data_IF_673844833334
#
_entry.id   IF_673844833334
#
_cell.length_a   1.000
_cell.length_b   1.000
_cell.length_c   1.000
_cell.angle_alpha   90.00
_cell.angle_beta   90.00
_cell.angle_gamma   90.00
#
_symmetry.space_group_name_H-M   'P 1'
#
loop_
_entity.id
_entity.type
_entity.pdbx_description
1 polymer ?
#
# COMPACT_ATOMS: atom_id res chain seq x y z
N UNK A 1 -23.31 35.19 32.17
CA UNK A 1 -22.28 35.25 32.22
C UNK A 1 -21.49 35.23 31.19
N UNK A 2 -21.06 36.54 29.89
CA UNK A 2 -21.00 36.33 28.71
C UNK A 2 -19.81 36.18 28.76
N UNK A 3 -19.18 35.09 27.62
CA UNK A 3 -17.87 34.90 27.18
C UNK A 3 -16.41 35.93 27.11
N UNK A 4 -15.55 36.85 27.75
CA UNK A 4 -14.98 37.45 26.75
C UNK A 4 -13.85 36.53 25.77
N UNK A 5 -14.19 36.83 24.62
CA UNK A 5 -13.41 36.28 23.68
C UNK A 5 -12.00 37.06 23.52
N UNK A 6 -10.88 36.01 23.54
CA UNK A 6 -9.46 36.90 23.43
C UNK A 6 -9.59 37.60 22.62
N UNK A 7 -8.86 38.69 22.59
CA UNK A 7 -8.00 40.26 21.91
C UNK A 7 -7.54 39.01 20.59
N UNK A 8 -7.97 39.59 19.11
CA UNK A 8 -7.10 38.64 17.61
C UNK A 8 -5.74 39.63 17.83
N UNK A 9 -4.97 38.73 17.77
CA UNK A 9 -3.54 39.32 17.58
C UNK A 9 -3.04 40.35 15.99
N UNK A 10 -2.56 40.59 15.97
CA UNK A 10 -2.02 41.57 15.04
C UNK A 10 -0.99 40.92 14.33
N UNK A 11 -1.42 41.16 12.51
CA UNK A 11 -0.94 40.29 11.36
C UNK A 11 0.79 40.95 11.81
N UNK A 12 1.61 42.17 12.65
CA UNK A 12 2.95 42.15 12.65
C UNK A 12 3.72 41.78 13.68
N UNK A 13 2.83 41.02 14.56
CA UNK A 13 3.75 40.63 15.34
C UNK A 13 3.37 38.71 15.03
N UNK A 14 3.86 38.34 14.26
CA UNK A 14 3.93 36.93 13.97
C UNK A 14 5.27 36.67 13.67
N UNK A 15 6.06 36.82 14.53
CA UNK A 15 7.62 35.87 14.67
C UNK A 15 7.31 35.37 13.65
N UNK A 16 8.53 35.31 12.66
CA UNK A 16 8.85 34.15 11.35
C UNK A 16 9.66 33.13 12.42
N UNK A 17 8.49 32.27 13.18
CA UNK A 17 8.79 30.91 13.53
C UNK A 17 9.42 30.32 12.20
N UNK A 18 10.64 29.32 12.77
CA UNK A 18 11.58 28.35 12.79
C UNK A 18 10.12 27.51 12.19
N UNK A 19 10.23 27.18 10.84
CA UNK A 19 9.13 26.26 10.23
C UNK A 19 9.72 24.62 10.32
N UNK A 20 10.79 24.51 10.34
CA UNK A 20 12.24 23.51 10.58
C UNK A 20 11.47 23.28 13.08
N UNK A 21 11.44 23.86 13.46
CA UNK A 21 10.82 23.53 14.96
C UNK A 21 9.07 22.71 15.04
N UNK A 22 8.29 23.63 14.02
CA UNK A 22 7.14 23.15 14.36
C UNK A 22 6.42 22.22 12.63
N UNK A 23 7.52 21.37 12.26
CA UNK A 23 7.30 20.31 11.55
C UNK A 23 7.15 19.03 12.72
N UNK A 24 5.97 19.65 12.96
CA UNK A 24 5.17 18.05 14.13
C UNK A 24 5.54 16.78 13.36
N UNK A 25 5.94 15.86 14.12
CA UNK A 25 6.41 14.63 13.32
C UNK A 25 5.01 13.81 12.74
N UNK A 26 3.75 14.14 13.31
CA UNK A 26 2.45 13.91 12.88
C UNK A 26 2.06 13.98 11.53
N UNK A 27 2.96 14.72 10.62
CA UNK A 27 2.43 15.04 9.25
C UNK A 27 2.99 13.97 8.34
N UNK A 28 4.18 12.90 9.09
CA UNK A 28 4.67 11.40 8.51
C UNK A 28 3.98 10.82 8.91
N UNK A 29 3.56 9.28 8.39
CA UNK A 29 2.76 8.25 8.90
C UNK A 29 3.98 7.65 9.40
N UNK A 30 3.64 6.78 10.40
CA UNK A 30 5.31 5.91 11.15
C UNK A 30 5.75 4.82 10.34
N UNK A 31 5.18 4.73 9.20
CA UNK A 31 6.17 4.23 7.93
C UNK A 31 7.32 5.20 7.38
N UNK A 32 6.57 6.17 7.66
CA UNK A 32 7.80 7.72 6.62
C UNK A 32 9.18 8.26 7.79
N UNK A 33 8.48 8.01 9.22
CA UNK A 33 9.81 8.38 9.95
C UNK A 33 10.80 7.28 9.76
N UNK A 34 11.14 6.25 9.58
CA UNK A 34 11.44 4.39 9.88
C UNK A 34 12.13 5.28 7.92
N UNK A 35 11.69 5.44 6.88
CA UNK A 35 11.59 5.92 5.15
C UNK A 35 12.80 7.06 5.55
N UNK A 36 12.42 7.95 6.11
CA UNK A 36 13.31 9.32 5.89
C UNK A 36 14.09 9.30 6.72
N UNK A 37 14.36 7.96 8.05
CA UNK A 37 15.75 8.38 9.32
C UNK A 37 17.05 8.46 8.14
N UNK A 38 17.52 10.06 9.01
CA UNK A 38 18.84 10.45 8.23
C UNK A 38 18.61 11.40 7.82
N UNK A 39 17.38 12.00 6.82
CA UNK A 39 17.15 12.85 5.79
C UNK A 39 17.16 13.92 6.93
N UNK A 40 18.30 15.06 6.33
CA UNK A 40 18.38 16.38 6.27
C UNK A 40 17.59 17.39 6.18
N UNK A 41 17.34 18.55 6.46
CA UNK A 41 15.65 19.26 5.64
C UNK A 41 16.94 20.36 5.37
N UNK A 42 17.08 20.93 4.10
CA UNK A 42 17.54 22.25 3.37
C UNK A 42 16.98 22.71 2.41
N UNK A 43 17.26 23.91 1.65
CA UNK A 43 17.15 24.42 1.15
C UNK A 43 17.63 24.25 -0.14
N UNK A 44 16.87 23.90 -1.33
CA UNK A 44 18.11 23.49 -2.64
C UNK A 44 17.68 24.27 -3.87
N UNK A 45 18.36 24.69 -4.72
CA UNK A 45 17.99 25.00 -6.16
C UNK A 45 17.50 24.87 -6.63
N UNK A 46 16.05 24.84 -7.32
CA UNK A 46 15.30 24.32 -8.26
C UNK A 46 16.58 23.53 -9.59
N UNK A 47 17.27 24.81 -9.60
CA UNK A 47 18.33 24.20 -11.16
C UNK A 47 18.77 22.80 -11.28
N UNK A 48 19.27 22.35 -9.29
CA UNK A 48 20.02 21.51 -9.04
C UNK A 48 18.63 20.16 -9.09
N UNK A 49 17.69 20.38 -8.96
CA UNK A 49 16.67 19.04 -8.61
C UNK A 49 16.21 18.52 -10.05
N UNK A 50 16.70 17.01 -10.16
CA UNK A 50 16.21 16.30 -11.64
C UNK A 50 15.20 15.70 -11.52
N UNK A 51 14.03 15.16 -12.43
CA UNK A 51 12.82 14.57 -12.24
C UNK A 51 13.28 12.90 -13.04
N UNK A 52 13.54 12.20 -12.62
CA UNK A 52 13.92 10.86 -13.23
C UNK A 52 12.55 10.43 -13.61
N UNK A 53 12.00 9.90 -15.12
CA UNK A 53 10.98 9.24 -15.37
C UNK A 53 9.94 8.40 -14.41
N UNK A 54 8.88 9.79 -14.07
CA UNK A 54 7.94 8.81 -13.33
C UNK A 54 7.12 8.21 -13.76
N UNK A 55 6.00 7.65 -12.93
CA UNK A 55 5.30 6.52 -13.31
C UNK A 55 3.75 7.66 -14.25
N UNK A 56 3.50 8.41 -13.55
CA UNK A 56 2.69 9.45 -13.65
C UNK A 56 3.17 10.39 -15.12
N UNK A 57 2.38 9.49 -16.14
CA UNK A 57 2.36 10.90 -17.64
C UNK A 57 1.56 11.20 -17.91
N UNK A 58 0.34 11.92 -16.68
CA UNK A 58 -0.43 12.84 -17.30
C UNK A 58 -0.89 13.53 -15.82
N UNK A 59 -0.72 15.01 -15.97
CA UNK A 59 -0.85 15.93 -14.97
C UNK A 59 -1.87 16.55 -15.75
N UNK A 60 -2.83 17.33 -14.81
CA UNK A 60 -3.59 18.49 -15.29
C UNK A 60 -2.89 20.11 -15.14
N UNK A 61 -2.74 20.74 -15.89
CA UNK A 61 -2.46 21.96 -15.67
C UNK A 61 -2.89 22.72 -15.13
N UNK A 62 -4.22 22.58 -14.88
CA UNK A 62 -5.16 23.79 -14.13
C UNK A 62 -4.76 23.30 -12.60
N UNK A 63 -4.56 22.24 -12.08
CA UNK A 63 -4.52 22.10 -11.38
C UNK A 63 -3.04 22.45 -10.38
N UNK A 64 -1.93 22.55 -11.31
CA UNK A 64 -0.63 22.59 -10.76
C UNK A 64 -0.87 24.23 -11.17
N UNK A 65 -1.72 24.91 -11.67
CA UNK A 65 -1.55 26.37 -11.74
C UNK A 65 -2.08 26.87 -10.27
N UNK A 66 -3.45 25.86 -9.83
CA UNK A 66 -3.95 26.58 -8.82
C UNK A 66 -2.96 26.08 -7.72
N UNK A 67 -2.03 25.09 -7.53
CA UNK A 67 -0.94 24.20 -6.55
C UNK A 67 0.10 25.87 -6.28
N UNK A 68 0.67 26.33 -7.57
CA UNK A 68 1.30 27.17 -7.70
C UNK A 68 0.64 28.67 -7.32
N UNK A 69 -0.18 29.26 -7.43
CA UNK A 69 -0.95 29.90 -6.86
C UNK A 69 -0.86 30.10 -5.19
N UNK A 70 -1.50 28.77 -4.80
CA UNK A 70 -1.05 28.55 -3.13
C UNK A 70 -0.15 28.48 -2.81
N UNK A 71 1.19 27.97 -3.43
CA UNK A 71 2.51 27.87 -2.53
C UNK A 71 3.11 29.34 -2.64
N UNK A 72 2.69 30.31 -4.05
CA UNK A 72 2.94 31.78 -3.83
C UNK A 72 2.73 32.56 -2.40
N UNK A 73 0.86 32.22 -2.19
CA UNK A 73 0.36 33.05 -0.93
C UNK A 73 0.96 32.46 0.49
N UNK A 74 1.09 30.99 0.97
CA UNK A 74 1.09 30.41 1.73
C UNK A 74 2.44 29.96 2.23
N UNK A 75 3.16 29.83 1.03
CA UNK A 75 4.50 29.21 1.41
C UNK A 75 4.55 27.45 0.72
N UNK A 76 5.45 27.04 0.69
CA UNK A 76 5.48 25.47 0.85
C UNK A 76 5.17 24.28 1.79
N UNK A 77 4.13 24.25 2.28
CA UNK A 77 3.80 23.60 3.57
C UNK A 77 4.67 22.53 3.81
N UNK A 78 4.60 21.32 2.91
CA UNK A 78 5.26 20.27 2.68
C UNK A 78 6.65 19.96 2.01
N UNK A 79 7.89 20.10 2.70
CA UNK A 79 9.28 20.00 1.69
C UNK A 79 9.02 18.89 0.51
N UNK A 80 9.25 18.88 -0.20
CA UNK A 80 10.41 17.91 -1.22
C UNK A 80 10.96 16.61 -0.62
N UNK A 81 10.85 15.53 -1.39
CA UNK A 81 12.09 14.56 -0.81
C UNK A 81 13.14 14.45 -2.13
N UNK A 82 14.20 14.53 -1.88
CA UNK A 82 15.24 14.14 -2.77
C UNK A 82 16.44 13.38 -2.25
N UNK A 83 16.95 12.56 -3.33
CA UNK A 83 18.06 11.41 -2.92
C UNK A 83 19.27 12.75 -3.85
N UNK A 84 20.50 12.72 -3.22
CA UNK A 84 21.64 13.03 -3.24
C UNK A 84 22.93 12.61 -4.37
N UNK A 85 22.92 12.74 -5.98
CA UNK A 85 23.55 12.10 -7.00
C UNK A 85 24.47 12.59 -7.50
N UNK A 86 25.88 13.02 -6.29
CA UNK A 86 26.81 14.16 -6.72
C UNK A 86 26.36 15.27 -6.20
N UNK A 87 26.76 16.37 -7.45
CA UNK A 87 26.28 17.71 -7.53
C UNK A 87 24.79 17.59 -7.78
N UNK A 88 24.15 16.70 -7.80
CA UNK A 88 22.84 16.89 -8.55
C UNK A 88 21.77 16.15 -7.23
N UNK A 89 20.29 16.89 -7.16
CA UNK A 89 19.71 16.04 -6.55
C UNK A 89 18.65 15.28 -7.35
N UNK A 90 17.97 14.20 -6.88
CA UNK A 90 17.32 13.22 -7.86
C UNK A 90 15.45 13.34 -7.04
N UNK A 91 14.60 13.83 -7.59
CA UNK A 91 13.37 14.16 -6.81
C UNK A 91 12.98 12.67 -6.60
N UNK A 92 12.33 12.04 -5.77
CA UNK A 92 12.00 11.33 -5.37
C UNK A 92 10.34 11.33 -4.94
N UNK A 93 10.19 12.26 -4.01
CA UNK A 93 8.37 12.95 -3.75
C UNK A 93 8.34 14.22 -4.09
N UNK A 94 7.36 14.65 -4.32
CA UNK A 94 6.55 15.98 -4.58
C UNK A 94 6.67 16.57 -5.94
N UNK A 95 6.50 15.54 -6.89
CA UNK A 95 6.65 16.39 -8.53
C UNK A 95 6.06 17.19 -8.70
N UNK A 96 4.41 17.21 -8.27
CA UNK A 96 3.21 18.39 -8.41
C UNK A 96 3.93 19.58 -7.61
N UNK A 97 4.40 19.57 -6.43
CA UNK A 97 4.81 20.77 -5.69
C UNK A 97 6.68 21.04 -6.85
N UNK A 98 6.85 20.66 -7.12
CA UNK A 98 8.48 21.04 -7.88
C UNK A 98 7.89 21.57 -9.20
N UNK A 99 6.79 21.11 -10.12
CA UNK A 99 6.27 21.90 -10.84
C UNK A 99 5.63 22.71 -10.71
N UNK A 100 4.69 22.95 -9.77
CA UNK A 100 3.90 24.56 -9.77
C UNK A 100 5.39 25.81 -9.04
N UNK A 101 6.40 25.31 -8.24
CA UNK A 101 7.28 25.86 -8.34
C UNK A 101 8.22 26.56 -9.45
N UNK A 102 8.27 25.60 -10.11
CA UNK A 102 8.98 25.82 -11.41
C UNK A 102 8.21 26.51 -11.99
N UNK A 103 7.24 27.06 -11.75
CA UNK A 103 6.30 27.80 -12.98
C UNK A 103 6.67 29.62 -11.90
N UNK A 104 6.93 29.36 -10.80
CA UNK A 104 6.76 30.89 -9.86
C UNK A 104 8.49 31.27 -10.22
N UNK A 105 8.36 32.41 -11.26
CA UNK A 105 9.72 33.19 -11.69
C UNK A 105 10.28 33.50 -10.33
N UNK A 106 10.01 34.11 -8.96
CA UNK A 106 9.86 34.34 -7.81
C UNK A 106 11.08 33.15 -7.17
N UNK A 107 10.71 32.21 -7.22
CA UNK A 107 11.07 30.70 -6.34
C UNK A 107 12.70 29.97 -7.08
N UNK A 108 13.21 30.44 -6.29
CA UNK A 108 14.91 29.85 -6.96
C UNK A 108 15.14 28.49 -6.38
N UNK A 109 14.35 28.24 -5.10
CA UNK A 109 14.93 27.18 -4.01
C UNK A 109 13.40 26.60 -3.53
N UNK A 110 13.94 25.53 -2.74
CA UNK A 110 12.75 24.73 -2.54
C UNK A 110 13.45 23.59 -0.93
N UNK A 111 12.50 24.08 0.08
CA UNK A 111 12.92 23.23 1.10
C UNK A 111 12.92 21.59 1.02
N UNK A 112 13.95 21.08 1.42
CA UNK A 112 13.99 19.13 0.86
C UNK A 112 14.21 18.55 1.72
N UNK A 113 13.83 17.39 1.99
CA UNK A 113 14.12 16.64 2.84
C UNK A 113 15.45 15.70 1.57
N UNK A 114 16.85 15.57 2.41
CA UNK A 114 17.59 15.20 1.78
C UNK A 114 17.84 13.76 2.11
N UNK A 115 17.98 12.96 0.60
CA UNK A 115 18.39 11.49 1.63
C UNK A 115 19.76 11.01 1.02
N UNK A 116 20.23 10.21 1.72
CA UNK A 116 21.86 10.35 1.31
C UNK A 116 22.04 8.30 1.67
N UNK A 117 22.95 8.17 0.95
CA UNK A 117 23.20 7.06 0.81
C UNK A 117 22.43 5.43 0.74
N UNK A 118 21.33 6.18 0.06
CA UNK A 118 20.15 5.52 -0.12
C UNK A 118 20.14 4.78 -1.30
N UNK A 119 19.66 2.90 -0.85
CA UNK A 119 19.52 1.99 -1.95
C UNK A 119 18.31 1.95 -2.78
N UNK A 120 18.26 2.21 -4.54
CA UNK A 120 17.55 1.99 -5.02
C UNK A 120 16.25 1.61 -4.51
N UNK A 121 16.29 0.47 -3.95
CA UNK A 121 15.28 -0.24 -3.39
C UNK A 121 14.29 0.52 -2.20
N UNK A 122 15.57 1.15 -1.48
CA UNK A 122 15.04 2.33 -0.17
C UNK A 122 14.31 3.48 -0.96
N UNK A 123 14.57 3.97 -1.55
CA UNK A 123 14.24 4.72 -2.73
C UNK A 123 12.94 4.95 -3.71
N UNK A 124 13.05 3.08 -3.85
CA UNK A 124 11.69 2.96 -4.50
C UNK A 124 10.33 2.93 -3.46
N UNK A 125 11.02 2.37 -2.17
CA UNK A 125 9.74 2.14 -1.10
C UNK A 125 9.43 3.26 -0.39
N UNK A 126 10.24 4.69 -0.32
CA UNK A 126 9.72 5.73 -0.32
C UNK A 126 8.30 6.02 -0.79
N UNK A 127 9.26 6.11 -2.17
CA UNK A 127 7.87 6.40 -3.23
C UNK A 127 6.46 5.97 -3.12
N UNK A 128 6.62 4.49 -2.89
CA UNK A 128 5.83 3.93 -2.99
C UNK A 128 4.90 4.35 -1.57
N UNK A 129 5.83 4.69 -0.39
CA UNK A 129 4.83 4.64 0.81
C UNK A 129 4.14 6.13 0.51
N UNK A 130 4.54 7.69 0.03
CA UNK A 130 4.23 8.45 -0.54
C UNK A 130 3.21 8.47 -1.30
N UNK A 131 2.87 7.48 -2.42
CA UNK A 131 1.61 7.46 -3.31
C UNK A 131 0.85 6.58 -2.68
N UNK A 132 1.12 5.72 -1.83
CA UNK A 132 -0.16 4.91 -1.15
C UNK A 132 -0.46 5.64 0.00
N UNK A 133 -0.06 6.43 0.61
CA UNK A 133 -1.11 7.39 1.39
C UNK A 133 -2.37 7.79 1.08
N UNK A 134 -2.14 8.27 -0.59
CA UNK A 134 -3.18 9.12 -1.33
C UNK A 134 -4.34 8.61 -1.84
N UNK A 135 -5.32 8.61 -1.47
CA UNK A 135 -6.57 8.19 -0.87
C UNK A 135 -6.66 7.68 -3.14
N UNK A 136 -6.43 8.76 -3.91
CA UNK A 136 -6.41 8.26 -5.25
C UNK A 136 -5.73 7.17 -6.15
N UNK A 137 -4.63 6.42 -5.64
CA UNK A 137 -3.88 5.76 -6.35
C UNK A 137 -4.65 4.94 -7.14
N UNK A 138 -5.22 4.82 -8.33
CA UNK A 138 -5.77 3.48 -9.03
C UNK A 138 -4.65 2.39 -8.42
N UNK A 139 -5.53 1.11 -8.29
CA UNK A 139 -5.13 -0.08 -7.97
C UNK A 139 -4.15 -1.03 -9.01
N UNK A 140 -4.55 -0.75 -10.39
CA UNK A 140 -3.00 -0.91 -11.72
C UNK A 140 -2.15 0.00 -11.66
N UNK A 141 -2.01 1.18 -10.88
CA UNK A 141 -1.43 1.75 -10.62
C UNK A 141 -0.21 1.06 -9.56
N UNK A 142 -0.68 1.03 -8.52
CA UNK A 142 -0.08 0.23 -7.34
C UNK A 142 0.22 -1.02 -7.56
N UNK A 143 -0.51 -2.00 -8.57
CA UNK A 143 0.44 -3.60 -9.09
C UNK A 143 1.17 -3.01 -9.88
N UNK A 144 1.17 -2.29 -10.55
CA UNK A 144 2.54 -1.95 -11.83
C UNK A 144 3.99 -1.12 -10.79
N UNK A 145 3.30 0.16 -9.94
CA UNK A 145 4.81 -0.10 -8.83
C UNK A 145 5.47 -1.18 -8.11
N UNK A 146 4.38 -2.14 -7.46
CA UNK A 146 4.60 -3.53 -7.00
C UNK A 146 5.70 -4.24 -7.73
N UNK A 147 4.95 -4.32 -9.10
CA UNK A 147 6.07 -5.48 -10.16
C UNK A 147 7.04 -4.43 -10.75
N UNK A 148 7.31 -3.51 -10.82
CA UNK A 148 8.36 -2.45 -10.55
C UNK A 148 9.45 -3.07 -9.54
N UNK A 149 8.91 -2.92 -8.26
CA UNK A 149 9.91 -3.49 -7.11
C UNK A 149 10.18 -4.24 -7.21
N UNK A 150 9.43 -5.64 -7.12
CA UNK A 150 9.94 -6.91 -7.57
C UNK A 150 11.06 -7.23 -8.73
N UNK A 151 10.37 -6.28 -9.86
CA UNK A 151 11.70 -6.70 -10.83
C UNK A 151 13.31 -5.96 -10.58
N UNK A 152 13.08 -5.10 -9.89
CA UNK A 152 14.49 -4.27 -9.75
C UNK A 152 15.20 -5.15 -8.70
N UNK A 153 14.38 -5.63 -7.88
CA UNK A 153 15.33 -6.29 -6.48
C UNK A 153 15.52 -7.98 -6.31
N UNK A 154 14.83 -8.55 -7.08
CA UNK A 154 14.51 -9.61 -7.35
C UNK A 154 13.51 -10.57 -5.89
N UNK A 155 13.31 -9.58 -5.18
CA UNK A 155 12.63 -10.01 -3.57
C UNK A 155 11.47 -10.68 -4.01
N UNK A 156 11.33 -11.45 -3.03
CA UNK A 156 10.32 -12.56 -2.36
C UNK A 156 8.66 -11.46 -2.26
N UNK A 157 8.01 -12.34 -2.49
CA UNK A 157 6.00 -11.56 -1.59
C UNK A 157 6.62 -11.07 -0.25
N UNK A 158 6.94 -12.15 0.32
CA UNK A 158 7.33 -11.90 2.06
C UNK A 158 8.55 -10.52 2.16
N UNK A 159 9.93 -10.39 1.35
CA UNK A 159 10.07 -9.28 1.41
C UNK A 159 9.89 -8.44 1.00
N UNK A 160 8.93 -8.30 -0.24
CA UNK A 160 8.07 -6.87 -1.19
C UNK A 160 7.17 -6.45 0.37
N UNK A 161 6.21 -7.50 1.31
CA UNK A 161 5.33 -7.12 2.09
C UNK A 161 5.98 -6.36 3.15
N UNK A 162 6.99 -6.76 3.51
CA UNK A 162 8.14 -6.22 4.90
C UNK A 162 8.01 -4.67 4.19
N UNK A 163 9.12 -4.75 3.25
CA UNK A 163 9.45 -3.81 2.58
C UNK A 163 8.36 -2.53 2.68
N UNK A 164 7.07 -2.69 2.09
CA UNK A 164 5.96 -2.09 1.27
C UNK A 164 4.94 -1.88 2.57
N UNK A 165 4.81 -2.33 3.65
CA UNK A 165 4.42 -2.52 4.64
C UNK A 165 2.85 -2.90 4.24
N UNK A 166 2.55 -3.81 3.34
CA UNK A 166 1.34 -4.31 2.52
C UNK A 166 1.16 -5.67 2.59
N UNK A 167 -0.05 -6.10 2.64
CA UNK A 167 -0.38 -7.73 3.53
C UNK A 167 0.16 -8.19 2.01
N UNK A 168 0.82 -9.70 2.30
CA UNK A 168 0.98 -10.91 1.62
C UNK A 168 0.14 -10.82 0.05
N UNK A 169 -1.40 -11.28 0.56
CA UNK A 169 -2.35 -11.27 -0.14
C UNK A 169 -2.33 -10.18 -1.28
N UNK A 170 -2.20 -8.83 -0.76
CA UNK A 170 -2.42 -7.35 -1.63
C UNK A 170 -1.15 -7.50 -2.82
N UNK A 171 -0.08 -8.23 -2.13
CA UNK A 171 1.50 -8.43 -3.18
C UNK A 171 1.09 -9.00 -4.08
N UNK A 172 0.37 -10.58 -3.71
CA UNK A 172 0.06 -11.43 -4.59
C UNK A 172 -0.99 -10.85 -5.97
N UNK A 173 -2.15 -10.15 -5.35
CA UNK A 173 -2.82 -9.89 -6.40
C UNK A 173 -2.60 -8.64 -7.45
N UNK A 174 -1.49 -7.91 -6.55
CA UNK A 174 -1.00 -6.70 -7.23
C UNK A 174 -0.10 -7.03 -8.31
N UNK A 175 0.88 -8.50 -8.65
CA UNK A 175 1.67 -9.36 -9.10
C UNK A 175 0.99 -10.11 -10.25
N UNK A 176 -0.59 -10.25 -10.02
CA UNK A 176 -1.22 -11.08 -10.85
C UNK A 176 -1.83 -10.03 -12.21
N UNK A 177 -2.51 -8.61 -11.52
CA UNK A 177 -2.75 -8.05 -12.32
C UNK A 177 -1.82 -7.43 -13.36
N UNK A 178 -0.73 -6.86 -12.26
CA UNK A 178 0.93 -6.37 -13.38
C UNK A 178 1.32 -7.13 -14.65
N UNK A 179 0.46 -8.40 -14.60
CA UNK A 179 1.13 -9.25 -15.42
C UNK A 179 0.42 -9.08 -16.99
N UNK A 180 -1.26 -8.78 -16.47
CA UNK A 180 -2.35 -8.61 -17.78
C UNK A 180 -2.06 -8.00 -18.92
N UNK A 181 -2.01 -7.99 -19.75
CA UNK A 181 -2.50 -7.36 -21.04
C UNK A 181 -2.52 -5.53 -21.06
N UNK A 182 -1.08 -4.97 -21.38
CA UNK A 182 -1.62 -3.65 -21.09
C UNK A 182 -3.21 -2.79 -21.56
N UNK A 183 -4.04 -3.87 -23.05
CA UNK A 183 -4.87 -2.82 -23.21
C UNK A 183 -6.08 -2.91 -22.39
N UNK A 184 -5.56 -4.41 -21.94
CA UNK A 184 -6.88 -4.60 -20.30
C UNK A 184 -7.08 -3.88 -19.36
N UNK A 185 -5.49 -3.39 -18.78
CA UNK A 185 -5.36 -2.41 -17.75
C UNK A 185 -5.51 -1.20 -18.03
N UNK A 186 -5.42 -0.63 -19.35
CA UNK A 186 -5.74 0.88 -19.89
C UNK A 186 -7.53 0.77 -20.00
N UNK A 187 -7.92 0.07 -20.64
CA UNK A 187 -9.37 -0.29 -20.31
C UNK A 187 -10.28 -0.28 -19.08
N UNK A 188 -9.46 -0.75 -18.40
CA UNK A 188 -9.95 -1.19 -16.44
C UNK A 188 -9.76 0.60 -16.00
N UNK A 189 -8.81 1.29 -16.66
CA UNK A 189 -8.49 2.50 -15.96
C UNK A 189 -9.72 3.39 -16.39
N UNK A 190 -10.02 3.82 -17.76
CA UNK A 190 -11.08 4.22 -18.40
C UNK A 190 -12.73 3.56 -18.22
N UNK A 191 -12.79 2.63 -17.57
CA UNK A 191 -13.90 2.56 -17.10
C UNK A 191 -14.35 1.70 -15.76
N UNK A 192 -12.98 2.34 -15.16
CA UNK A 192 -13.42 2.00 -13.74
C UNK A 192 -13.49 0.34 -13.17
N UNK A 193 -12.82 -0.25 -13.79
CA UNK A 193 -13.25 -1.54 -13.46
C UNK A 193 -12.61 -1.75 -12.59
N UNK A 194 -13.80 -2.97 -11.70
CA UNK A 194 -13.10 -3.73 -10.19
C UNK A 194 -12.45 -4.34 -10.46
N UNK A 195 -11.01 -4.45 -9.47
CA UNK A 195 -10.17 -4.87 -9.08
C UNK A 195 -10.50 -6.44 -9.78
N UNK A 196 -11.15 -7.22 -8.93
CA UNK A 196 -11.46 -8.46 -9.03
C UNK A 196 -12.30 -9.39 -10.15
N UNK A 197 -12.75 -8.32 -11.46
CA UNK A 197 -12.67 -8.39 -12.30
C UNK A 197 -11.66 -9.15 -13.23
N UNK A 198 -10.81 -8.31 -13.29
CA UNK A 198 -9.27 -8.53 -13.64
C UNK A 198 -8.59 -10.02 -13.16
N UNK A 199 -9.05 -9.79 -11.65
CA UNK A 199 -7.75 -10.94 -10.73
C UNK A 199 -9.21 -12.59 -11.58
N UNK A 200 -10.32 -12.05 -11.97
CA UNK A 200 -11.11 -14.09 -12.40
C UNK A 200 -10.85 -13.86 -13.59
N UNK A 201 -11.02 -12.96 -14.10
CA UNK A 201 -10.52 -12.96 -15.79
C UNK A 201 -9.35 -13.69 -16.29
N UNK A 202 -8.10 -12.98 -15.43
CA UNK A 202 -6.72 -13.61 -15.44
C UNK A 202 -6.81 -14.48 -14.62
N UNK A 203 -7.62 -15.33 -13.93
CA UNK A 203 -7.55 -17.00 -13.75
C UNK A 203 -8.51 -18.09 -14.86
N UNK A 204 -8.97 -17.60 -15.48
CA UNK A 204 -9.62 -18.33 -16.33
C UNK A 204 -8.69 -18.97 -17.55
N UNK A 205 -9.05 -20.07 -17.54
CA UNK A 205 -8.33 -20.89 -18.83
C UNK A 205 -8.25 -20.23 -20.23
N UNK A 206 -7.44 -20.03 -21.21
CA UNK A 206 -7.32 -20.03 -22.36
C UNK A 206 -7.95 -20.37 -23.14
N UNK A 207 -8.72 -19.67 -23.71
CA UNK A 207 -10.39 -20.11 -24.77
C UNK A 207 -10.90 -18.77 -25.37
N UNK A 208 -11.86 -19.27 -25.98
CA UNK A 208 -12.92 -18.71 -26.62
C UNK A 208 -13.61 -18.06 -25.80
N UNK A 209 -14.10 -18.06 -24.40
CA UNK A 209 -14.67 -17.56 -23.58
C UNK A 209 -14.25 -16.46 -22.58
N UNK A 210 -12.20 -16.62 -22.47
CA UNK A 210 -11.67 -15.74 -22.22
C UNK A 210 -11.50 -14.68 -22.76
N UNK A 211 -11.68 -14.95 -24.66
CA UNK A 211 -11.50 -13.67 -25.78
C UNK A 211 -12.87 -12.71 -25.41
N UNK A 212 -13.49 -13.36 -25.44
CA UNK A 212 -15.39 -12.77 -25.84
C UNK A 212 -14.73 -12.09 -24.26
N UNK A 213 -15.10 -12.34 -23.06
CA UNK A 213 -14.37 -11.68 -21.54
C UNK A 213 -13.18 -10.44 -22.24
N UNK A 214 -12.87 -10.56 -22.62
CA UNK A 214 -11.56 -9.50 -22.86
C UNK A 214 -12.16 -8.60 -23.60
N UNK A 215 -12.83 -8.77 -24.72
CA UNK A 215 -13.61 -8.02 -25.51
C UNK A 215 -14.82 -6.71 -24.91
N UNK A 216 -15.28 -7.66 -23.88
CA UNK A 216 -16.51 -6.86 -23.07
C UNK A 216 -15.92 -6.34 -21.94
N UNK A 217 -14.81 -6.71 -21.41
CA UNK A 217 -13.90 -5.63 -20.21
C UNK A 217 -13.51 -4.48 -21.28
N UNK A 218 -12.85 -4.70 -22.46
CA UNK A 218 -12.35 -3.47 -23.42
C UNK A 218 -13.01 -2.71 -23.62
N UNK A 219 -14.93 -3.15 -24.00
CA UNK A 219 -15.68 -2.00 -24.48
C UNK A 219 -16.09 -1.36 -23.20
N UNK A 220 -15.94 -1.85 -22.01
CA UNK A 220 -16.69 -1.83 -20.64
C UNK A 220 -17.77 -2.18 -20.35
N UNK A 221 -18.41 -2.96 -21.28
CA UNK A 221 -19.68 -3.75 -20.93
C UNK A 221 -19.38 -4.45 -19.45
N UNK A 222 -18.64 -4.77 -19.08
CA UNK A 222 -17.85 -5.60 -17.80
C UNK A 222 -17.10 -4.50 -17.06
N UNK A 223 -17.65 -4.18 -16.09
CA UNK A 223 -16.85 -3.28 -15.54
C UNK A 223 -17.15 -3.78 -13.76
N UNK A 224 -18.33 -4.24 -13.33
CA UNK A 224 -18.67 -5.06 -11.92
C UNK A 224 -18.39 -6.64 -11.88
N UNK A 225 -18.17 -6.80 -10.86
CA UNK A 225 -17.42 -8.34 -10.38
C UNK A 225 -18.91 -9.43 -11.15
N UNK A 226 -20.14 -8.87 -10.51
CA UNK A 226 -21.23 -9.42 -10.97
C UNK A 226 -21.72 -9.37 -12.23
N UNK A 227 -21.53 -8.25 -13.05
CA UNK A 227 -21.72 -8.75 -14.45
C UNK A 227 -20.50 -9.43 -14.95
N UNK A 228 -19.24 -9.64 -14.33
CA UNK A 228 -18.38 -10.72 -14.89
C UNK A 228 -19.34 -12.10 -14.98
N UNK A 229 -19.32 -12.42 -13.47
CA UNK A 229 -20.19 -13.59 -12.89
C UNK A 229 -21.31 -14.55 -13.60
N UNK A 230 -22.41 -12.83 -13.98
CA UNK A 230 -23.74 -13.56 -15.14
C UNK A 230 -23.19 -13.57 -16.56
N UNK A 231 -22.34 -13.00 -17.16
CA UNK A 231 -21.41 -12.84 -18.33
C UNK A 231 -20.79 -14.50 -18.49
N UNK A 232 -20.13 -15.04 -17.14
CA UNK A 232 -19.69 -16.56 -17.03
C UNK A 232 -20.91 -17.47 -16.89
N UNK A 233 -22.12 -17.29 -16.60
CA UNK A 233 -22.45 -18.37 -15.81
C UNK A 233 -23.38 -18.57 -17.38
N UNK A 234 -24.12 -17.05 -18.29
CA UNK A 234 -24.54 -17.48 -19.23
C UNK A 234 -24.27 -18.36 -20.61
N UNK A 235 -22.47 -18.03 -20.36
CA UNK A 235 -21.50 -19.01 -21.56
C UNK A 235 -22.01 -21.13 -21.10
N UNK A 236 -22.87 -21.17 -20.10
CA UNK A 236 -22.96 -22.58 -19.71
C UNK A 236 -21.54 -23.12 -19.38
N UNK A 237 -20.34 -22.43 -19.35
CA UNK A 237 -19.19 -22.84 -18.41
C UNK A 237 -19.45 -23.11 -17.01
N UNK A 238 -19.87 -24.52 -16.84
CA UNK A 238 -19.17 -24.22 -14.67
C UNK A 238 -17.84 -24.18 -14.53
N UNK A 239 -17.37 -23.25 -14.20
CA UNK A 239 -16.31 -22.89 -13.40
C UNK A 239 -16.16 -23.95 -12.62
N UNK A 240 -14.96 -25.51 -12.62
CA UNK A 240 -14.75 -26.04 -11.88
C UNK A 240 -14.08 -24.67 -10.63
N UNK A 241 -15.03 -24.78 -10.08
CA UNK A 241 -14.75 -24.15 -8.72
C UNK A 241 -13.58 -25.12 -7.77
N UNK A 242 -12.26 -24.70 -7.71
CA UNK A 242 -11.38 -25.13 -6.99
C UNK A 242 -12.35 -25.33 -5.74
N UNK A 243 -12.76 -26.37 -5.70
CA UNK A 243 -13.27 -26.44 -4.13
C UNK A 243 -12.19 -26.72 -3.01
N UNK A 244 -12.25 -26.07 -2.36
CA UNK A 244 -10.86 -26.17 -1.24
C UNK A 244 -12.10 -27.95 -0.75
N UNK A 245 -11.20 -28.61 -0.73
CA UNK A 245 -11.91 -29.96 0.19
C UNK A 245 -12.13 -29.00 1.02
N UNK A 246 -13.67 -29.02 1.24
CA UNK A 246 -14.29 -28.67 2.91
C UNK A 246 -14.51 -30.23 3.58
N UNK A 247 -13.59 -31.18 3.25
CA UNK A 247 -13.12 -32.30 3.58
C UNK A 247 -11.61 -32.00 4.73
N UNK A 248 -11.52 -30.98 4.62
CA UNK A 248 -10.36 -31.20 6.19
C UNK A 248 -10.91 -29.96 7.45
N UNK A 249 -11.33 -28.99 7.14
CA UNK A 249 -11.75 -28.25 8.13
C UNK A 249 -12.62 -28.98 10.00
N UNK A 250 -13.24 -29.92 9.56
CA UNK A 250 -13.73 -30.77 10.60
C UNK A 250 -13.10 -31.95 11.01
N UNK A 251 -12.77 -32.08 10.21
CA UNK A 251 -11.25 -33.40 10.62
C UNK A 251 -10.01 -32.65 11.23
N UNK A 252 -9.71 -31.64 10.99
CA UNK A 252 -8.51 -30.86 11.84
C UNK A 252 -8.88 -30.52 12.91
N UNK A 253 -10.02 -30.05 13.65
CA UNK A 253 -10.20 -30.06 14.80
C UNK A 253 -10.45 -30.43 16.09
N UNK A 254 -10.49 -32.18 15.64
CA UNK A 254 -10.41 -33.05 16.53
C UNK A 254 -8.97 -33.63 16.25
N UNK A 255 -8.94 -33.60 15.31
CA UNK A 255 -7.24 -34.40 15.40
C UNK A 255 -6.02 -33.29 16.13
N UNK A 256 -6.58 -31.87 15.79
CA UNK A 256 -5.59 -30.90 16.38
C UNK A 256 -6.13 -30.93 18.01
N UNK A 257 -7.06 -30.78 18.56
CA UNK A 257 -7.40 -31.36 20.00
C UNK A 257 -7.04 -32.77 20.27
N UNK A 258 -7.03 -33.59 20.02
CA UNK A 258 -6.11 -34.57 20.52
C UNK A 258 -5.22 -35.39 20.30
N UNK A 259 -4.45 -34.59 19.40
CA UNK A 259 -2.79 -33.96 19.41
C UNK A 259 -2.18 -32.79 20.68
N UNK A 260 -2.86 -32.25 20.80
CA UNK A 260 -2.63 -31.12 22.11
C UNK A 260 -3.08 -31.78 23.08
N UNK A 261 -4.03 -32.76 23.27
CA UNK A 261 -4.07 -33.55 24.97
C UNK A 261 -2.82 -34.75 25.25
N UNK A 262 -2.54 -35.27 23.84
CA UNK A 262 -1.70 -35.94 23.74
C UNK A 262 -0.26 -35.18 24.28
N UNK A 263 0.09 -33.92 23.24
CA UNK A 263 1.34 -33.19 23.69
C UNK A 263 1.52 -32.69 25.22
N UNK A 264 0.21 -32.60 25.85
CA UNK A 264 -0.23 -32.08 27.72
C UNK A 264 -0.14 -32.94 27.95
N UNK A 265 -0.15 -34.41 27.56
CA UNK A 265 0.08 -35.68 28.46
C UNK A 265 1.98 -35.88 28.65
N UNK A 266 2.29 -35.84 27.51
CA UNK A 266 3.75 -36.12 27.50
C UNK A 266 4.81 -34.96 28.03
N UNK A 267 4.02 -33.85 27.76
CA UNK A 267 4.98 -32.79 28.80
C UNK A 267 4.55 -32.72 30.45
N UNK A 268 3.30 -33.39 31.01
CA UNK A 268 3.31 -33.11 32.18
C UNK A 268 3.69 -34.71 32.85
N UNK A 269 4.86 -35.38 32.05
CA UNK A 269 5.23 -36.49 32.63
C UNK A 269 6.84 -35.94 32.72
N UNK A 270 7.56 -34.96 32.15
CA UNK A 270 8.55 -33.95 32.09
C UNK A 270 8.78 -33.39 33.41
N UNK A 271 7.36 -32.81 33.20
CA UNK A 271 7.07 -31.68 35.02
C UNK A 271 6.94 -32.30 36.06
N UNK A 272 7.88 -31.67 37.16
CA UNK A 272 8.02 -32.29 38.45
C UNK A 272 6.87 -30.87 38.78
N UNK A 273 5.01 -31.86 38.80
CA UNK A 273 4.21 -30.91 39.23
C UNK A 273 4.06 -31.43 40.40
N UNK A 274 3.38 -30.61 41.21
CA UNK A 274 2.61 -30.96 42.53
C UNK A 274 1.48 -31.85 42.67
N UNK A 275 1.16 -33.03 43.62
CA UNK A 275 -0.21 -33.50 43.50
C UNK A 275 -1.44 -32.96 43.42
N UNK A 276 -1.35 -31.74 43.90
CA UNK A 276 -2.61 -31.00 43.38
C UNK A 276 -3.15 -30.11 41.84
N UNK A 277 -1.57 -30.07 41.07
CA UNK A 277 -1.21 -29.48 40.06
C UNK A 277 -1.56 -30.67 38.87
N UNK A 278 -1.19 -31.92 39.37
CA UNK A 278 -1.67 -32.89 38.45
C UNK A 278 -2.84 -33.40 38.56
N UNK A 279 -3.89 -32.77 39.50
CA UNK A 279 -5.11 -33.52 39.86
C UNK A 279 -6.05 -32.36 39.17
N UNK A 280 -5.40 -31.04 39.10
CA UNK A 280 -6.45 -29.95 38.31
C UNK A 280 -6.28 -30.20 36.59
N UNK A 281 -4.98 -30.64 36.40
CA UNK A 281 -4.65 -30.98 34.88
C UNK A 281 -5.21 -31.76 34.01
N UNK A 282 -5.69 -33.03 34.81
CA UNK A 282 -6.46 -34.11 35.31
C UNK A 282 -7.86 -33.96 34.67
N UNK A 283 -8.34 -33.07 35.57
CA UNK A 283 -9.96 -32.24 35.72
C UNK A 283 -9.85 -31.96 34.04
N UNK A 284 -8.68 -30.82 33.50
CA UNK A 284 -9.13 -29.89 32.80
C UNK A 284 -9.14 -30.79 31.50
N UNK A 285 -8.03 -31.79 31.52
CA UNK A 285 -8.09 -32.71 29.88
C UNK A 285 -9.52 -33.45 30.53
N UNK A 286 -10.58 -33.77 31.41
CA UNK A 286 -11.30 -34.62 31.06
C UNK A 286 -12.78 -33.75 30.51
N UNK A 287 -12.92 -33.05 31.19
CA UNK A 287 -14.02 -31.64 30.10
C UNK A 287 -13.15 -31.13 29.37
N UNK A 288 -12.05 -31.09 28.79
CA UNK A 288 -11.78 -30.76 26.78
C UNK A 288 -12.22 -31.92 26.55
N UNK A 289 -11.73 -33.24 26.93
CA UNK A 289 -12.79 -34.71 26.10
C UNK A 289 -13.97 -34.72 25.95
N UNK A 290 -15.04 -34.50 27.36
CA UNK A 290 -16.32 -34.14 27.03
C UNK A 290 -16.62 -32.74 26.11
N UNK A 291 -16.23 -32.32 26.27
CA UNK A 291 -16.15 -30.97 25.20
C UNK A 291 -16.53 -31.45 23.43
N UNK A 292 -15.45 -31.88 23.48
CA UNK A 292 -15.10 -32.85 21.96
C UNK A 292 -15.80 -34.10 21.59
N UNK A 293 -16.26 -35.18 22.57
CA UNK A 293 -17.51 -35.98 22.39
C UNK A 293 -18.65 -35.54 22.27
N UNK A 294 -19.25 -34.05 22.61
CA UNK A 294 -20.98 -33.67 22.27
C UNK A 294 -20.54 -33.10 20.74
N UNK A 295 -19.87 -32.77 20.43
CA UNK A 295 -20.18 -32.30 19.18
C UNK A 295 -19.54 -33.15 18.13
#
# INVERSE_FOLDING_TARGET
MAKKFAARVSKKQREKKDIAAHLDQNIFRLNDEKLLKGAQLDNIKLSKITVKKQVRTKFNDDSIAELAANIKENGLIQPLVVHREGNYYVLICGERRFRAMSTLKDMTEAPCFILENKTPEELMAIQFSENSAREQLHYIDQADSIYGYKKLTGASERKIQAALGISKSEVHRCLLIAKLPKAIKEAAKIHNTEKYVLLEWGALDRGKLKQSLKTKIIDGSIAKRLQLKRAIKASGVVLKSKTKSKASASKTTTASASLFIKAMKEKSKEMDLSKEELAMLKKLMSETKEVLEEK
#
